data_IF_886139864531
#
_entry.id   IF_886139864531
#
_cell.length_a   1.000
_cell.length_b   1.000
_cell.length_c   1.000
_cell.angle_alpha   90.00
_cell.angle_beta   90.00
_cell.angle_gamma   90.00
#
_symmetry.space_group_name_H-M   'P 1'
#
loop_
_entity.id
_entity.type
_entity.pdbx_description
1 polymer ?
#
# COMPACT_ATOMS: atom_id res chain seq x y z
N UNK A 1 36.40 -27.07 17.12
CA UNK A 1 36.70 -26.88 15.55
C UNK A 1 36.13 -25.12 15.57
N UNK A 2 36.68 -24.71 15.33
CA UNK A 2 36.19 -23.23 14.74
C UNK A 2 35.20 -23.02 12.99
N UNK A 3 34.51 -22.58 13.75
CA UNK A 3 33.56 -22.80 12.01
C UNK A 3 33.64 -21.56 11.74
N UNK A 4 33.83 -21.00 10.44
CA UNK A 4 34.17 -19.82 9.97
C UNK A 4 32.30 -18.85 9.86
N UNK A 5 32.88 -17.87 9.82
CA UNK A 5 31.90 -16.74 9.81
C UNK A 5 31.47 -16.50 8.24
N UNK A 6 31.44 -17.20 7.77
CA UNK A 6 31.10 -17.20 6.24
C UNK A 6 29.55 -17.90 5.83
N UNK A 7 29.33 -18.49 7.03
CA UNK A 7 27.81 -19.40 7.03
C UNK A 7 27.02 -18.48 6.95
N UNK A 8 26.55 -17.45 7.57
CA UNK A 8 25.92 -16.20 8.13
C UNK A 8 25.15 -15.96 6.90
N UNK A 9 25.89 -15.31 5.95
CA UNK A 9 25.32 -14.35 4.69
C UNK A 9 24.91 -14.94 4.18
N UNK A 10 24.96 -16.33 4.11
CA UNK A 10 24.29 -17.55 2.60
C UNK A 10 22.66 -17.59 3.71
N UNK A 11 22.80 -17.50 5.07
CA UNK A 11 21.51 -17.95 5.56
C UNK A 11 20.21 -16.84 5.03
N UNK A 12 21.06 -15.46 5.35
CA UNK A 12 19.95 -14.66 5.14
C UNK A 12 19.19 -14.86 3.71
N UNK A 13 19.69 -15.59 2.57
CA UNK A 13 19.13 -15.64 1.53
C UNK A 13 18.49 -16.53 1.09
N UNK A 14 18.44 -17.58 2.29
CA UNK A 14 17.95 -19.62 2.32
C UNK A 14 16.60 -19.16 2.82
N UNK A 15 16.33 -18.67 4.12
CA UNK A 15 15.19 -18.60 4.89
C UNK A 15 14.31 -17.54 4.43
N UNK A 16 12.99 -17.80 5.08
CA UNK A 16 11.67 -17.12 4.92
C UNK A 16 12.33 -15.79 5.66
N UNK A 17 12.01 -14.48 5.81
CA UNK A 17 11.69 -13.60 6.79
C UNK A 17 12.28 -13.63 8.42
N UNK A 18 12.85 -13.59 8.63
CA UNK A 18 13.01 -14.08 10.26
C UNK A 18 11.44 -13.27 10.56
N UNK A 19 11.01 -14.71 11.17
CA UNK A 19 9.67 -14.76 12.07
C UNK A 19 9.20 -13.57 12.23
N UNK A 20 9.64 -12.13 13.77
CA UNK A 20 9.37 -11.19 13.32
C UNK A 20 8.79 -10.13 12.86
N UNK A 21 9.67 -10.45 11.14
CA UNK A 21 9.57 -9.44 10.30
C UNK A 21 7.93 -10.31 9.26
N UNK A 22 8.19 -11.35 9.25
CA UNK A 22 6.95 -11.98 9.05
C UNK A 22 5.82 -11.72 9.48
N UNK A 23 6.03 -11.82 10.64
CA UNK A 23 4.13 -11.18 11.70
C UNK A 23 3.95 -10.23 11.51
N UNK A 24 5.38 -8.92 11.36
CA UNK A 24 4.89 -7.59 11.37
C UNK A 24 4.05 -7.61 10.07
N UNK A 25 4.32 -7.89 8.45
CA UNK A 25 3.76 -8.07 8.03
C UNK A 25 2.44 -8.06 7.68
N UNK A 26 2.49 -9.70 7.67
CA UNK A 26 0.87 -10.31 8.20
C UNK A 26 -0.14 -9.28 9.25
N UNK A 27 0.48 -9.14 10.45
CA UNK A 27 -0.39 -7.94 10.94
C UNK A 27 -0.72 -6.46 10.56
N UNK A 28 0.22 -5.90 9.90
CA UNK A 28 -0.19 -4.52 9.21
C UNK A 28 -0.91 -4.84 7.92
N UNK A 29 -1.18 -6.06 7.27
CA UNK A 29 -2.32 -6.20 6.41
C UNK A 29 -3.67 -6.53 7.23
N UNK A 30 -3.40 -6.59 8.20
CA UNK A 30 -5.12 -6.55 8.76
C UNK A 30 -5.49 -5.04 9.73
N UNK A 31 -4.45 -4.54 10.21
CA UNK A 31 -4.88 -3.13 10.45
C UNK A 31 -5.14 -1.95 9.26
N UNK A 32 -4.51 -2.17 8.53
CA UNK A 32 -4.82 -1.27 7.03
C UNK A 32 -6.24 -1.49 6.95
N UNK A 33 -6.35 -2.76 6.48
CA UNK A 33 -7.81 -3.44 6.19
C UNK A 33 -8.82 -2.67 7.27
N UNK A 34 -8.48 -3.13 8.16
CA UNK A 34 -9.10 -2.31 9.50
C UNK A 34 -9.29 -0.27 9.23
N UNK A 35 -8.45 0.30 9.10
CA UNK A 35 -8.35 1.67 8.43
C UNK A 35 -9.36 2.07 7.51
N UNK A 36 -9.21 0.93 6.40
CA UNK A 36 -9.60 1.45 5.07
C UNK A 36 -11.41 1.39 5.49
N UNK A 37 -11.89 -0.10 6.43
CA UNK A 37 -13.16 -0.12 6.59
C UNK A 37 -14.10 0.38 7.64
N UNK A 38 -12.70 1.39 8.23
CA UNK A 38 -13.40 2.33 9.12
C UNK A 38 -13.69 3.83 8.52
N UNK A 39 -12.52 3.79 7.32
CA UNK A 39 -12.77 4.97 5.99
C UNK A 39 -14.17 4.81 5.35
N UNK A 40 -14.30 3.86 4.75
CA UNK A 40 -15.52 3.65 3.65
C UNK A 40 -16.72 3.64 5.01
N UNK A 41 -17.15 3.10 6.03
CA UNK A 41 -18.08 2.65 6.39
C UNK A 41 -18.15 4.16 7.32
N UNK A 42 -17.58 4.79 7.94
CA UNK A 42 -17.61 5.89 8.43
C UNK A 42 -17.98 7.37 7.73
N UNK A 43 -17.76 7.12 6.39
CA UNK A 43 -17.92 7.75 4.96
C UNK A 43 -19.69 8.65 5.44
N UNK A 44 -19.93 9.64 5.53
CA UNK A 44 -21.49 9.94 5.66
C UNK A 44 -22.43 9.90 6.47
N UNK A 45 -21.96 8.97 7.66
CA UNK A 45 -22.35 8.46 8.81
C UNK A 45 -22.27 9.55 10.31
N UNK A 46 -23.40 9.11 11.34
CA UNK A 46 -23.41 9.93 12.32
C UNK A 46 -22.05 9.56 13.23
N UNK A 47 -21.15 10.85 14.09
CA UNK A 47 -20.91 10.60 15.30
C UNK A 47 -20.63 9.30 15.80
N UNK A 48 -21.91 8.58 16.53
CA UNK A 48 -22.03 8.00 17.18
C UNK A 48 -21.73 6.44 16.79
N UNK A 49 -22.13 6.83 15.26
CA UNK A 49 -21.80 5.21 14.86
C UNK A 49 -20.30 4.88 13.97
N UNK A 50 -19.78 6.13 13.61
CA UNK A 50 -18.04 6.03 13.99
C UNK A 50 -17.56 5.41 14.76
N UNK A 51 -17.95 6.26 16.49
CA UNK A 51 -17.23 5.62 17.13
C UNK A 51 -17.18 4.19 17.49
N UNK A 52 -18.84 4.21 17.00
CA UNK A 52 -18.96 2.87 17.91
C UNK A 52 -18.28 1.45 16.84
N UNK A 53 -18.39 1.48 15.47
CA UNK A 53 -17.57 1.15 14.37
C UNK A 53 -16.06 1.12 15.20
N UNK A 54 -15.55 1.93 14.97
CA UNK A 54 -13.84 2.32 15.18
C UNK A 54 -13.73 1.69 16.66
N UNK A 55 -14.66 1.15 17.41
CA UNK A 55 -14.70 0.52 19.04
C UNK A 55 -14.61 -1.24 18.42
N UNK A 56 -15.50 -1.70 17.59
CA UNK A 56 -15.99 -2.63 16.83
C UNK A 56 -14.44 -3.14 16.36
N UNK A 57 -13.78 -2.31 15.28
CA UNK A 57 -12.69 -2.80 14.57
C UNK A 57 -11.50 -2.62 14.96
N UNK A 58 -11.76 -2.26 16.38
CA UNK A 58 -10.11 -2.32 17.35
C UNK A 58 -10.36 -3.99 18.01
N UNK A 59 -11.20 -4.22 18.46
CA UNK A 59 -11.78 -5.27 19.01
C UNK A 59 -11.94 -6.18 18.19
N UNK A 60 -12.01 -5.89 16.75
CA UNK A 60 -12.01 -7.31 16.10
C UNK A 60 -10.66 -7.69 15.44
N UNK A 61 -9.06 -6.57 15.67
CA UNK A 61 -8.00 -6.79 15.25
C UNK A 61 -7.46 -6.92 15.83
N UNK A 62 -7.57 -6.65 17.97
CA UNK A 62 -6.90 -7.24 18.94
C UNK A 62 -7.57 -8.56 18.73
N UNK A 63 -8.58 -9.07 18.69
CA UNK A 63 -9.06 -10.41 18.57
C UNK A 63 -8.54 -11.28 17.88
N UNK A 64 -8.61 -10.75 16.50
CA UNK A 64 -7.41 -11.79 15.18
C UNK A 64 -6.22 -11.72 15.90
N UNK A 65 -5.70 -10.64 16.26
CA UNK A 65 -4.45 -10.75 16.60
C UNK A 65 -3.97 -11.49 17.55
N UNK A 66 -4.61 -11.58 18.92
CA UNK A 66 -4.77 -12.66 19.88
C UNK A 66 -4.83 -14.08 19.55
N UNK A 67 -5.88 -14.13 18.98
CA UNK A 67 -6.32 -15.53 18.26
C UNK A 67 -4.80 -16.46 17.16
N UNK A 68 -4.65 -15.30 16.71
CA UNK A 68 -3.51 -16.12 15.60
C UNK A 68 -2.17 -15.93 16.42
N UNK A 69 -2.11 -15.43 17.27
CA UNK A 69 -0.42 -15.32 18.49
C UNK A 69 -0.88 -16.63 19.00
N UNK A 70 -2.34 -16.96 19.15
CA UNK A 70 -2.41 -18.63 19.78
C UNK A 70 -2.57 -19.56 18.96
N UNK A 71 -2.72 -19.81 17.98
CA UNK A 71 -2.60 -20.47 17.21
C UNK A 71 -1.67 -21.00 16.16
N UNK A 72 -0.71 -19.66 16.22
CA UNK A 72 0.02 -19.59 15.03
C UNK A 72 -0.06 -19.79 13.42
N UNK A 73 -1.18 -20.45 13.09
CA UNK A 73 -1.66 -20.92 12.01
C UNK A 73 -1.93 -20.18 11.15
N UNK A 74 -0.92 -19.93 9.85
CA UNK A 74 -1.20 -19.32 8.76
C UNK A 74 -2.42 -19.17 7.62
N UNK A 75 -3.08 -20.25 8.18
CA UNK A 75 -4.37 -20.57 7.38
C UNK A 75 -5.42 -20.21 7.69
N UNK A 76 -5.70 -19.66 9.18
CA UNK A 76 -6.69 -18.64 10.06
C UNK A 76 -6.35 -17.34 9.85
N UNK A 77 -5.62 -16.79 9.38
CA UNK A 77 -5.15 -15.40 9.12
C UNK A 77 -5.13 -14.99 7.82
N UNK A 78 -5.23 -16.11 6.63
CA UNK A 78 -5.42 -15.61 4.99
C UNK A 78 -6.79 -15.33 5.16
N UNK A 79 -7.74 -16.60 5.80
CA UNK A 79 -9.01 -16.81 5.85
C UNK A 79 -9.65 -15.65 6.49
N UNK A 80 -9.05 -15.04 7.61
CA UNK A 80 -9.69 -13.73 8.16
C UNK A 80 -9.56 -12.24 7.18
N UNK A 81 -8.67 -12.32 6.82
CA UNK A 81 -8.15 -11.46 5.80
C UNK A 81 -8.55 -11.31 4.34
N UNK A 82 -9.05 -12.37 3.65
CA UNK A 82 -9.81 -12.60 2.73
C UNK A 82 -10.93 -11.70 2.89
N UNK A 83 -11.80 -12.36 3.81
CA UNK A 83 -13.34 -12.25 4.76
C UNK A 83 -13.71 -10.67 4.76
N UNK A 84 -12.57 -10.19 5.34
CA UNK A 84 -12.14 -8.80 6.07
C UNK A 84 -12.27 -7.54 4.63
N UNK A 85 -11.33 -7.62 3.49
CA UNK A 85 -10.79 -7.47 2.13
C UNK A 85 -12.30 -7.66 1.13
N UNK A 86 -13.04 -8.64 1.04
CA UNK A 86 -13.90 -9.05 0.59
C UNK A 86 -14.95 -7.83 1.13
N UNK A 87 -15.61 -7.99 2.58
CA UNK A 87 -16.36 -6.69 2.57
C UNK A 87 -15.75 -5.24 2.44
N UNK A 88 -14.97 -5.10 2.77
CA UNK A 88 -14.09 -3.71 2.22
C UNK A 88 -14.66 -3.12 0.63
N UNK A 89 -14.37 -4.30 0.01
CA UNK A 89 -14.12 -4.11 -1.34
C UNK A 89 -15.93 -4.66 -1.95
N UNK A 90 -16.83 -5.17 -1.26
CA UNK A 90 -17.78 -4.83 -1.34
C UNK A 90 -18.87 -4.28 -1.55
N UNK A 91 -17.97 -3.37 0.08
CA UNK A 91 -18.80 -2.12 0.44
C UNK A 91 -18.08 -0.61 -0.54
N UNK A 92 -17.65 -0.76 -0.78
CA UNK A 92 -16.51 0.38 -2.51
C UNK A 92 -17.55 0.03 -3.34
N UNK A 93 -17.81 -1.15 -3.82
CA UNK A 93 -18.66 -1.56 -4.90
C UNK A 93 -20.28 -0.76 -4.48
N UNK A 94 -21.07 -1.31 -3.74
CA UNK A 94 -21.88 -0.92 -3.38
C UNK A 94 -22.29 0.96 -3.09
N UNK A 95 -20.79 1.36 -2.56
CA UNK A 95 -21.22 3.08 -2.70
C UNK A 95 -21.10 3.29 -3.88
N UNK A 96 -20.63 3.00 -4.74
CA UNK A 96 -19.94 3.66 -6.14
C UNK A 96 -21.89 3.12 -6.89
N UNK A 97 -22.07 2.36 -6.83
CA UNK A 97 -23.49 1.45 -7.56
C UNK A 97 -24.17 2.43 -7.01
N UNK A 98 -24.46 2.60 -5.62
CA UNK A 98 -26.18 2.98 -5.02
C UNK A 98 -25.48 4.21 -4.74
N UNK A 99 -24.64 4.81 -4.67
CA UNK A 99 -24.18 6.08 -4.27
C UNK A 99 -24.08 7.38 -5.48
N UNK A 100 -23.39 6.96 -6.22
CA UNK A 100 -22.72 7.77 -7.59
C UNK A 100 -23.77 7.26 -8.39
N UNK A 101 -24.20 6.60 -9.52
CA UNK A 101 -25.11 5.97 -10.68
C UNK A 101 -26.61 7.07 -9.94
N UNK A 102 -26.87 6.63 -9.02
CA UNK A 102 -28.76 7.67 -8.83
C UNK A 102 -28.27 8.88 -8.72
N UNK A 103 -27.08 9.73 -8.19
CA UNK A 103 -26.57 11.09 -8.14
C UNK A 103 -26.44 11.39 -9.29
N UNK A 104 -26.15 10.70 -10.17
CA UNK A 104 -26.05 11.10 -11.96
C UNK A 104 -26.94 11.24 -12.97
N UNK A 105 -28.15 9.80 -12.40
CA UNK A 105 -29.51 9.98 -13.25
C UNK A 105 -29.96 11.47 -12.57
N UNK A 106 -29.54 11.33 -11.36
CA UNK A 106 -30.61 12.46 -10.90
C UNK A 106 -30.28 13.99 -11.61
N UNK A 107 -28.58 14.18 -11.01
CA UNK A 107 -28.27 15.19 -12.18
C UNK A 107 -28.83 15.24 -13.98
N UNK A 108 -28.56 14.21 -14.57
CA UNK A 108 -29.54 14.08 -15.94
C UNK A 108 -30.89 14.32 -15.52
N UNK A 109 -31.99 13.71 -14.93
CA UNK A 109 -33.02 14.50 -14.70
C UNK A 109 -33.40 15.73 -14.78
N UNK A 110 -32.40 16.31 -13.93
CA UNK A 110 -32.71 17.89 -13.54
C UNK A 110 -32.33 18.34 -14.82
N UNK A 111 -31.22 18.39 -15.67
CA UNK A 111 -30.62 18.87 -16.47
C UNK A 111 -32.09 18.58 -17.52
N UNK A 112 -32.89 17.43 -18.35
CA UNK A 112 -33.49 16.93 -18.93
C UNK A 112 -34.84 18.08 -18.69
N UNK A 113 -34.80 18.18 -17.35
CA UNK A 113 -36.43 19.34 -17.18
C UNK A 113 -35.72 20.47 -17.76
N UNK A 114 -34.37 20.84 -17.48
CA UNK A 114 -33.93 22.33 -17.79
C UNK A 114 -34.11 22.25 -19.30
N UNK A 115 -33.77 21.50 -19.83
CA UNK A 115 -34.37 21.62 -21.07
C UNK A 115 -35.53 21.27 -22.15
N UNK A 116 -36.49 21.12 -21.24
CA UNK A 116 -37.52 21.07 -21.76
C UNK A 116 -38.36 22.57 -21.63
N UNK A 117 -37.34 23.65 -21.17
CA UNK A 117 -37.57 24.97 -20.49
C UNK A 117 -36.56 25.34 -22.04
N UNK A 118 -36.81 26.04 -22.62
CA UNK A 118 -36.00 26.37 -23.86
C UNK A 118 -34.16 27.29 -23.13
N UNK A 119 -33.37 26.26 -23.14
CA UNK A 119 -32.04 26.69 -22.60
C UNK A 119 -31.64 27.48 -23.71
N UNK A 120 -30.60 27.92 -23.42
CA UNK A 120 -29.65 28.81 -24.51
C UNK A 120 -28.28 27.58 -25.03
N UNK A 121 -27.89 27.88 -25.91
CA UNK A 121 -27.21 27.08 -26.29
C UNK A 121 -25.69 27.20 -25.98
N UNK A 122 -25.33 27.48 -24.87
CA UNK A 122 -24.22 27.29 -23.76
C UNK A 122 -24.57 27.09 -22.78
N UNK A 123 -25.63 26.50 -22.09
CA UNK A 123 -25.96 25.87 -21.36
C UNK A 123 -25.76 24.45 -21.77
N UNK A 124 -26.15 24.23 -22.80
CA UNK A 124 -26.46 22.84 -23.54
C UNK A 124 -24.59 22.53 -24.04
N UNK A 125 -23.99 23.18 -24.20
CA UNK A 125 -22.47 23.09 -24.78
C UNK A 125 -22.01 22.46 -23.08
N UNK A 126 -22.23 23.37 -21.97
CA UNK A 126 -21.35 23.29 -20.52
C UNK A 126 -21.96 21.59 -20.42
N UNK A 127 -23.69 21.07 -20.16
CA UNK A 127 -23.70 20.24 -20.21
C UNK A 127 -23.81 18.78 -20.50
N UNK A 128 -23.32 18.62 -21.60
CA UNK A 128 -22.58 17.55 -22.84
C UNK A 128 -21.35 17.97 -22.58
N UNK A 129 -20.78 18.74 -22.12
CA UNK A 129 -19.44 18.04 -21.25
C UNK A 129 -19.17 18.18 -19.78
N UNK A 130 -20.61 18.21 -18.84
CA UNK A 130 -20.27 17.26 -17.67
C UNK A 130 -20.63 15.87 -18.04
N UNK A 131 -21.58 15.00 -18.83
CA UNK A 131 -21.87 14.17 -19.05
C UNK A 131 -20.99 13.38 -19.36
N UNK A 132 -20.15 13.82 -20.50
CA UNK A 132 -18.85 13.10 -20.76
C UNK A 132 -18.22 12.96 -20.13
N UNK A 133 -17.61 14.37 -18.88
CA UNK A 133 -16.64 14.09 -17.85
C UNK A 133 -16.97 12.57 -16.73
N UNK A 134 -18.55 12.84 -16.61
CA UNK A 134 -18.98 11.79 -15.17
C UNK A 134 -19.30 10.43 -16.14
N UNK A 135 -19.62 10.11 -17.28
CA UNK A 135 -18.91 9.07 -18.16
C UNK A 135 -17.71 8.33 -18.00
N UNK A 136 -16.64 9.18 -17.88
CA UNK A 136 -15.08 8.97 -18.22
C UNK A 136 -15.06 8.88 -16.96
N UNK A 137 -15.48 9.49 -15.76
CA UNK A 137 -15.26 9.21 -14.51
C UNK A 137 -15.80 7.60 -14.08
N UNK A 138 -16.44 7.23 -14.35
CA UNK A 138 -17.44 6.08 -14.06
C UNK A 138 -16.94 5.17 -14.55
N UNK A 139 -16.20 5.18 -15.57
CA UNK A 139 -15.18 4.19 -16.72
C UNK A 139 -13.77 3.75 -15.83
N UNK A 140 -13.00 5.20 -15.35
CA UNK A 140 -12.12 4.97 -14.87
C UNK A 140 -11.97 4.32 -13.68
N UNK A 141 -13.46 4.82 -12.65
CA UNK A 141 -13.46 3.99 -11.74
C UNK A 141 -13.98 2.44 -11.50
N UNK A 142 -14.47 2.10 -12.32
CA UNK A 142 -14.65 0.63 -12.77
C UNK A 142 -13.82 -0.01 -13.20
N UNK A 143 -12.81 0.60 -14.06
CA UNK A 143 -11.06 0.11 -14.40
C UNK A 143 -10.24 -0.18 -13.01
N UNK A 144 -10.46 0.85 -12.32
CA UNK A 144 -9.57 0.72 -10.95
C UNK A 144 -10.00 -0.22 -10.42
N UNK A 145 -11.73 -0.68 -10.14
CA UNK A 145 -11.93 -1.67 -9.18
C UNK A 145 -11.41 -2.96 -9.83
N UNK A 146 -11.28 -3.25 -11.40
CA UNK A 146 -11.40 -4.38 -12.04
C UNK A 146 -10.01 -4.69 -11.71
N UNK A 147 -9.07 -3.65 -12.16
CA UNK A 147 -7.26 -3.56 -11.94
C UNK A 147 -7.13 -4.01 -10.63
N UNK A 148 -7.78 -3.77 -9.39
CA UNK A 148 -7.59 -4.05 -7.87
C UNK A 148 -7.76 -5.20 -7.73
N UNK A 149 -9.16 -5.55 -8.12
CA UNK A 149 -9.77 -7.32 -8.47
C UNK A 149 -8.76 -8.04 -8.26
N UNK A 150 -8.40 -7.79 -9.58
CA UNK A 150 -7.54 -8.90 -10.81
C UNK A 150 -5.88 -8.74 -9.99
N UNK A 151 -5.18 -7.50 -9.33
CA UNK A 151 -4.30 -7.75 -8.58
C UNK A 151 -4.32 -8.74 -7.31
N UNK A 152 -5.59 -8.59 -6.52
CA UNK A 152 -6.03 -8.95 -5.55
C UNK A 152 -5.77 -10.80 -5.27
N UNK A 153 -6.88 -10.86 -6.68
CA UNK A 153 -7.33 -12.43 -6.87
C UNK A 153 -6.04 -13.12 -7.46
N UNK A 154 -5.46 -12.24 -8.43
CA UNK A 154 -4.32 -12.55 -8.96
C UNK A 154 -3.23 -13.18 -7.75
N UNK A 155 -3.16 -12.46 -7.20
CA UNK A 155 -2.28 -12.55 -5.70
C UNK A 155 -2.42 -13.65 -4.91
N UNK A 156 -3.85 -13.65 -4.46
CA UNK A 156 -4.45 -14.79 -3.70
C UNK A 156 -4.16 -15.77 -4.46
N UNK A 157 -4.13 -16.35 -5.69
CA UNK A 157 -4.24 -17.11 -6.58
C UNK A 157 -2.90 -17.98 -6.58
N UNK A 158 -1.82 -17.08 -6.71
CA UNK A 158 -0.25 -17.24 -6.91
C UNK A 158 0.46 -17.71 -5.26
N UNK A 159 -0.29 -17.12 -4.58
CA UNK A 159 0.13 -17.37 -2.83
C UNK A 159 -0.45 -19.09 -3.05
N UNK A 160 -1.51 -19.22 -3.17
CA UNK A 160 -2.00 -20.30 -3.03
C UNK A 160 -1.45 -21.82 -3.62
N UNK A 161 -1.20 -21.03 -5.12
CA UNK A 161 -0.64 -22.13 -5.94
C UNK A 161 1.18 -22.58 -5.25
N UNK A 162 1.57 -21.42 -4.45
CA UNK A 162 3.31 -20.74 -3.59
C UNK A 162 2.68 -22.39 -2.77
N UNK A 163 1.63 -22.37 -1.74
CA UNK A 163 1.80 -22.87 -0.51
C UNK A 163 1.36 -24.62 -1.01
N UNK A 164 1.14 -24.86 -2.27
CA UNK A 164 0.51 -26.40 -2.58
C UNK A 164 1.50 -27.04 -3.43
N UNK A 165 2.46 -26.03 -4.15
CA UNK A 165 3.67 -26.58 -4.72
C UNK A 165 5.10 -26.62 -3.97
N UNK A 166 5.17 -26.28 -3.16
CA UNK A 166 6.18 -25.22 -1.94
C UNK A 166 7.30 -26.42 -2.19
N UNK A 167 7.62 -27.96 -2.50
CA UNK A 167 8.57 -28.29 -2.82
C UNK A 167 8.99 -28.58 -4.36
N UNK A 168 8.26 -28.25 -5.36
CA UNK A 168 8.76 -27.98 -7.04
C UNK A 168 8.78 -26.70 -6.82
N UNK A 169 8.65 -25.46 -6.30
CA UNK A 169 9.15 -24.16 -6.56
C UNK A 169 10.23 -24.13 -5.65
N UNK A 170 10.43 -24.93 -4.87
CA UNK A 170 12.08 -24.86 -4.19
C UNK A 170 13.25 -25.55 -5.26
N UNK A 171 12.59 -26.90 -5.97
CA UNK A 171 13.43 -27.17 -6.94
C UNK A 171 13.71 -26.08 -8.42
N UNK A 172 12.49 -25.30 -8.83
CA UNK A 172 13.03 -24.47 -10.29
C UNK A 172 13.53 -23.10 -9.52
N UNK A 173 13.16 -22.72 -8.12
CA UNK A 173 14.16 -21.55 -7.46
C UNK A 173 15.77 -21.78 -7.38
N UNK A 174 15.85 -23.30 -7.37
CA UNK A 174 17.59 -24.06 -7.54
C UNK A 174 17.99 -24.16 -8.78
N UNK A 175 17.16 -24.30 -10.14
CA UNK A 175 17.38 -23.96 -11.74
C UNK A 175 17.29 -22.80 -12.32
N UNK A 176 16.97 -21.63 -11.61
CA UNK A 176 16.38 -20.59 -12.29
C UNK A 176 17.87 -19.57 -11.94
N UNK A 177 18.16 -19.72 -10.41
CA UNK A 177 19.59 -18.75 -10.49
C UNK A 177 19.32 -17.21 -10.94
N UNK A 178 20.30 -16.30 -10.12
CA UNK A 178 19.96 -14.80 -10.17
C UNK A 178 20.28 -14.48 -11.69
N UNK A 179 19.63 -13.97 -12.52
CA UNK A 179 18.85 -12.92 -12.27
C UNK A 179 17.51 -12.19 -11.90
N UNK A 180 16.94 -13.11 -11.56
CA UNK A 180 15.41 -12.65 -11.69
C UNK A 180 14.97 -12.39 -10.04
N UNK A 181 15.91 -12.64 -8.89
CA UNK A 181 15.89 -12.15 -8.28
C UNK A 181 15.73 -10.65 -8.21
N UNK A 182 16.73 -10.20 -8.54
CA UNK A 182 16.71 -8.73 -8.65
C UNK A 182 15.96 -7.78 -9.13
N UNK A 183 14.88 -8.55 -9.78
CA UNK A 183 13.94 -7.63 -10.35
C UNK A 183 12.97 -7.81 -9.93
N UNK A 184 12.60 -9.08 -9.19
CA UNK A 184 11.33 -9.26 -8.03
C UNK A 184 11.63 -8.29 -6.33
N UNK A 185 12.86 -7.99 -6.42
CA UNK A 185 13.18 -6.91 -5.11
C UNK A 185 12.95 -5.50 -5.04
N UNK A 186 11.30 -5.37 -5.44
CA UNK A 186 10.70 -4.13 -6.04
C UNK A 186 10.88 -3.02 -4.91
N UNK A 187 11.47 -3.81 -3.42
CA UNK A 187 11.62 -3.27 -1.99
C UNK A 187 12.92 -2.93 -2.16
N UNK A 188 14.25 -3.13 -2.75
CA UNK A 188 15.73 -2.79 -2.73
C UNK A 188 15.68 -1.61 -3.17
N UNK A 189 15.10 -0.97 -4.07
CA UNK A 189 15.09 0.40 -4.99
C UNK A 189 15.62 1.33 -3.90
N UNK A 190 14.56 1.67 -2.70
CA UNK A 190 14.36 2.91 -1.64
C UNK A 190 15.63 2.33 -0.70
N UNK A 191 16.37 1.76 -0.32
CA UNK A 191 17.47 1.82 0.40
C UNK A 191 18.42 1.94 0.18
N UNK A 192 18.93 2.26 -1.08
CA UNK A 192 20.28 3.12 -1.39
C UNK A 192 20.19 4.74 -1.54
N UNK A 193 20.68 5.29 -0.56
CA UNK A 193 20.67 7.14 -0.78
C UNK A 193 19.82 7.30 -0.04
N UNK A 194 19.84 7.16 1.65
CA UNK A 194 18.98 7.87 3.20
C UNK A 194 19.77 7.38 3.76
N UNK A 195 20.83 7.56 3.76
CA UNK A 195 22.04 7.67 5.35
C UNK A 195 21.49 8.38 6.58
N UNK A 196 19.89 8.29 6.87
CA UNK A 196 19.38 9.22 7.81
C UNK A 196 19.42 8.85 9.15
N UNK A 197 20.42 9.53 9.69
CA UNK A 197 20.90 9.67 11.12
C UNK A 197 19.76 10.72 11.57
N UNK A 198 18.97 9.51 12.42
CA UNK A 198 18.17 10.69 13.38
C UNK A 198 18.61 10.18 14.78
N UNK A 199 19.03 11.01 15.08
CA UNK A 199 20.06 10.67 16.82
C UNK A 199 18.37 11.31 17.98
N UNK A 200 17.18 12.05 17.27
CA UNK A 200 16.26 12.78 18.22
C UNK A 200 14.47 12.68 17.54
N UNK A 201 14.08 12.26 17.84
CA UNK A 201 12.87 12.03 17.17
C UNK A 201 11.45 13.50 17.03
N UNK A 202 11.94 14.59 17.86
CA UNK A 202 11.26 15.57 18.13
C UNK A 202 12.11 17.01 17.31
N UNK A 203 12.40 16.83 16.90
CA UNK A 203 13.34 19.04 16.11
C UNK A 203 13.70 18.76 14.93
N UNK A 204 12.99 19.63 14.24
CA UNK A 204 13.42 19.91 12.55
C UNK A 204 14.70 19.83 12.24
N UNK A 205 15.13 19.64 11.18
CA UNK A 205 16.70 20.08 10.57
C UNK A 205 16.59 21.03 10.58
N UNK A 206 18.01 21.69 10.96
CA UNK A 206 18.30 23.10 10.55
C UNK A 206 19.57 22.62 9.50
N UNK A 207 19.23 23.19 8.15
CA UNK A 207 19.49 23.77 6.69
C UNK A 207 21.13 23.87 7.10
N UNK A 208 22.33 23.45 7.50
CA UNK A 208 23.78 24.05 6.78
C UNK A 208 24.27 23.97 5.80
N UNK A 209 24.45 24.86 5.23
CA UNK A 209 25.24 24.72 3.87
C UNK A 209 26.60 24.40 3.80
N UNK A 210 27.08 23.44 3.66
CA UNK A 210 28.49 23.41 3.34
C UNK A 210 29.35 24.21 2.40
N UNK A 211 29.67 25.08 2.15
CA UNK A 211 30.76 25.77 1.50
C UNK A 211 32.35 24.87 1.23
N UNK A 212 31.69 24.71 -0.16
CA UNK A 212 33.00 23.60 -0.93
C UNK A 212 34.17 24.57 -0.86
N UNK A 213 35.00 24.40 -0.09
CA UNK A 213 36.67 25.25 -0.32
C UNK A 213 36.81 25.24 -1.41
N UNK A 214 36.67 26.31 -2.81
CA UNK A 214 37.41 26.15 -3.64
C UNK A 214 38.95 25.97 -3.91
N UNK A 215 39.40 24.98 -4.33
CA UNK A 215 40.43 24.79 -4.09
C UNK A 215 41.44 25.66 -5.21
N UNK A 216 42.67 26.33 -4.58
CA UNK A 216 42.98 27.66 -5.21
C UNK A 216 44.69 27.86 -4.50
N UNK A 217 45.51 27.46 -5.54
CA UNK A 217 47.00 28.12 -5.39
C UNK A 217 47.89 28.06 -4.27
N UNK A 218 48.88 27.46 -4.61
CA UNK A 218 50.07 27.10 -4.20
C UNK A 218 50.99 28.40 -3.38
N UNK A 219 51.48 28.38 -2.81
CA UNK A 219 52.62 29.41 -2.74
C UNK A 219 54.02 28.85 -1.39
N UNK A 220 54.80 28.42 -2.00
CA UNK A 220 55.85 28.00 -0.60
C UNK A 220 56.07 28.95 0.19
N UNK A 221 56.50 29.03 0.99
CA UNK A 221 57.76 29.65 1.86
C UNK A 221 58.00 28.65 3.20
N UNK A 222 59.32 28.73 3.35
CA UNK A 222 60.12 28.02 4.22
C UNK A 222 60.31 28.23 5.48
N UNK A 223 61.17 27.49 6.40
CA UNK A 223 61.66 27.83 7.28
C UNK A 223 61.44 27.64 8.69
N UNK A 224 62.04 27.02 9.56
CA UNK A 224 62.41 26.88 11.30
C UNK A 224 61.56 26.56 11.97
N UNK A 225 62.22 25.11 12.39
CA UNK A 225 62.77 24.89 13.25
C UNK A 225 62.96 24.63 14.95
N UNK A 226 62.77 23.63 15.57
CA UNK A 226 63.04 22.99 17.02
C UNK A 226 62.40 24.15 18.28
N UNK A 227 61.71 23.84 19.05
CA UNK A 227 62.02 22.58 20.21
C UNK A 227 60.84 21.72 20.31
#
# INVERSE_FOLDING_TARGET
MYVEPRSLELAAFFLPCPYPMQLVDELSMIYTTCLMCYATFSYSRTRLFSFCLALFLISLAIFITLYYHYLQDPAFHQTAYALLTAIVLLRAMYVMEFRLRPSLKQSENVYRIREGRSMTSSEKEVSRGLDERDRKILGTMWTMIACGLGVFLGGFYIWHLDNEYCLQLREWRREVGMPWGFLLEGHGWWQEEYDLSWPRVFLLPEVVRTNKVANGDVKHDASKKKI
#
